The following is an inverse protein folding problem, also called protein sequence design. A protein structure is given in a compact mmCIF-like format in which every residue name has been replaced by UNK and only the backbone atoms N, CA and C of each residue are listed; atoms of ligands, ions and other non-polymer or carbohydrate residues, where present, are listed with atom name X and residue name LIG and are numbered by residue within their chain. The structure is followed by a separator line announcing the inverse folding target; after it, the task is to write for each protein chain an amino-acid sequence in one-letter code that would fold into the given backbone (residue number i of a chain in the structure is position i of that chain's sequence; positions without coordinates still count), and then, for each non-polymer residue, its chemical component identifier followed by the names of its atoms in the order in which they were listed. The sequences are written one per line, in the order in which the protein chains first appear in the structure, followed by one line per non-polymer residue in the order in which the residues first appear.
data_IF_086053091091
#
_entry.id   IF_086053091091
#
_cell.length_a   1.000
_cell.length_b   1.000
_cell.length_c   1.000
_cell.angle_alpha   90.00
_cell.angle_beta   90.00
_cell.angle_gamma   90.00
#
_symmetry.space_group_name_H-M   'P 1'
#
loop_
_entity.id
_entity.type
_entity.pdbx_description
1 polymer ?
#
# COMPACT_ATOMS: atom_id res chain seq x y z
N UNK A 1 7.08 -10.44 8.38
CA UNK A 1 7.10 -10.04 6.88
C UNK A 1 7.01 -8.46 7.20
N UNK A 2 5.63 -8.14 7.08
CA UNK A 2 5.94 -6.46 6.83
C UNK A 2 5.86 -5.67 7.93
N UNK A 3 6.01 -6.12 8.95
CA UNK A 3 6.57 -5.25 10.57
C UNK A 3 7.97 -5.53 10.76
N UNK A 4 8.24 -7.08 10.54
CA UNK A 4 9.43 -7.00 10.34
C UNK A 4 10.51 -5.67 9.79
N UNK A 5 9.88 -5.69 8.07
CA UNK A 5 10.58 -4.94 7.14
C UNK A 5 10.44 -3.57 7.68
N UNK A 6 9.25 -3.03 8.16
CA UNK A 6 9.04 -1.68 9.43
C UNK A 6 9.55 -1.52 10.01
N UNK A 7 10.25 -2.40 10.74
CA UNK A 7 11.17 -1.91 12.20
C UNK A 7 13.01 -2.00 11.45
N UNK A 8 12.80 -2.17 9.78
CA UNK A 8 13.86 -1.78 9.52
C UNK A 8 14.14 -0.36 8.83
N UNK A 9 13.04 0.56 9.08
CA UNK A 9 12.48 2.12 8.71
C UNK A 9 13.26 2.71 9.41
N UNK A 10 13.59 4.00 8.90
CA UNK A 10 13.76 5.24 10.05
C UNK A 10 12.25 5.74 10.73
N UNK A 11 12.03 5.84 11.85
CA UNK A 11 11.00 6.86 12.30
C UNK A 11 9.93 7.37 11.44
N UNK A 12 8.96 7.65 11.10
CA UNK A 12 8.23 8.82 10.46
C UNK A 12 8.53 8.95 8.97
N UNK A 13 8.93 7.53 8.41
CA UNK A 13 9.64 8.01 6.54
C UNK A 13 8.60 7.06 6.15
N UNK A 14 8.13 6.31 6.08
CA UNK A 14 6.85 5.25 5.71
C UNK A 14 5.52 5.81 5.28
N UNK A 15 5.17 5.70 4.05
CA UNK A 15 3.70 5.73 3.55
C UNK A 15 3.07 4.63 3.62
N UNK A 16 2.07 4.00 3.85
CA UNK A 16 1.02 3.05 4.65
C UNK A 16 0.07 3.00 3.47
N UNK A 17 -0.55 2.13 2.47
CA UNK A 17 -0.97 2.77 1.34
C UNK A 17 -1.92 0.92 1.04
N UNK A 18 -3.35 1.56 1.36
CA UNK A 18 -3.97 0.11 1.34
C UNK A 18 -5.68 0.58 1.33
N UNK A 19 -6.31 0.15 0.66
CA UNK A 19 -7.40 0.23 -0.41
C UNK A 19 -8.40 -0.73 0.53
N UNK A 20 -8.48 -1.34 1.85
CA UNK A 20 -9.30 -2.63 2.21
C UNK A 20 -9.76 -3.59 1.35
N UNK A 21 -11.18 -4.07 1.65
CA UNK A 21 -11.43 -5.19 1.11
C UNK A 21 -12.58 -5.18 -0.15
N UNK A 22 -13.01 -3.82 -0.44
CA UNK A 22 -14.03 -3.40 -1.20
C UNK A 22 -13.33 -2.44 -2.54
N UNK A 23 -12.56 -1.58 -2.29
CA UNK A 23 -12.18 -0.64 -2.71
C UNK A 23 -11.50 -1.44 -4.21
N UNK A 24 -11.97 -1.29 -5.39
CA UNK A 24 -11.24 -1.76 -7.02
C UNK A 24 -10.23 -0.78 -7.82
N UNK A 25 -9.19 -0.88 -7.63
CA UNK A 25 -8.50 -0.25 -8.44
C UNK A 25 -8.31 -0.46 -10.21
N UNK A 26 -8.71 0.12 -10.96
CA UNK A 26 -8.58 -0.65 -12.69
C UNK A 26 -6.37 -0.91 -12.63
N UNK A 27 -6.09 -1.13 -14.02
CA UNK A 27 -5.03 -1.34 -13.63
C UNK A 27 -4.63 -0.21 -13.99
N UNK A 28 -4.69 0.74 -14.99
CA UNK A 28 -4.53 1.96 -15.14
C UNK A 28 -4.53 2.53 -13.71
N UNK A 29 -5.16 2.83 -12.75
CA UNK A 29 -5.56 3.43 -11.36
C UNK A 29 -3.69 2.73 -10.44
N UNK A 30 -3.86 1.50 -10.78
CA UNK A 30 -2.33 0.70 -10.25
C UNK A 30 -1.06 0.99 -10.64
N UNK A 31 -0.88 1.14 -12.07
CA UNK A 31 0.04 1.59 -12.56
C UNK A 31 0.75 2.51 -12.58
N UNK A 32 -0.68 3.89 -12.32
CA UNK A 32 -0.38 5.30 -12.10
C UNK A 32 0.10 5.47 -10.79
N UNK A 33 -0.63 4.78 -9.57
CA UNK A 33 -0.15 4.59 -8.32
C UNK A 33 1.77 4.33 -8.16
N UNK A 34 1.86 3.18 -8.52
CA UNK A 34 2.84 2.69 -9.22
C UNK A 34 4.23 3.63 -9.45
N UNK A 35 3.82 3.63 -10.50
CA UNK A 35 4.42 5.14 -10.94
C UNK A 35 5.09 6.18 -10.18
N UNK A 36 3.92 6.68 -9.44
CA UNK A 36 4.04 7.17 -7.97
C UNK A 36 4.55 7.46 -6.84
N UNK A 37 4.54 6.42 -6.62
CA UNK A 37 5.50 5.52 -5.76
C UNK A 37 6.89 5.52 -5.62
N UNK A 38 7.05 5.11 -7.14
CA UNK A 38 8.26 5.07 -7.44
C UNK A 38 9.46 6.32 -7.54
N UNK A 39 8.21 7.05 -8.29
CA UNK A 39 8.74 9.08 -8.21
C UNK A 39 9.09 9.69 -6.91
N UNK A 40 8.45 9.26 -6.36
CA UNK A 40 8.06 9.82 -4.36
C UNK A 40 9.40 9.88 -4.22
N UNK A 41 10.24 8.64 -4.24
CA UNK A 41 11.72 8.47 -3.84
C UNK A 41 11.07 8.01 -2.03
N UNK A 42 10.30 7.85 -1.86
CA UNK A 42 9.66 7.77 0.07
C UNK A 42 9.70 6.29 -0.01
N UNK A 43 9.78 5.60 1.37
CA UNK A 43 9.33 4.10 1.61
C UNK A 43 8.27 3.57 1.30
N UNK A 44 7.56 2.72 1.23
CA UNK A 44 6.37 2.63 1.50
C UNK A 44 6.13 0.80 1.53
N UNK A 45 4.77 0.63 2.11
CA UNK A 45 3.93 -0.72 2.09
C UNK A 45 2.74 -0.58 1.94
N UNK A 46 2.88 -0.89 0.53
CA UNK A 46 1.64 -1.19 -0.48
C UNK A 46 1.13 -2.74 -0.31
N UNK A 47 -0.15 -2.56 0.00
CA UNK A 47 -1.46 -3.88 -0.12
C UNK A 47 -1.65 -3.95 -1.10
N UNK A 48 -1.40 -5.32 -1.62
CA UNK A 48 -2.30 -5.67 -3.29
C UNK A 48 -3.07 -6.67 -2.91
N UNK A 49 -4.25 -7.16 -2.68
CA UNK A 49 -5.79 -8.13 -2.25
C UNK A 49 -6.22 -8.34 -3.64
N UNK A 50 -6.37 -9.82 -3.64
CA UNK A 50 -7.69 -10.15 -4.63
C UNK A 50 -8.85 -9.71 -4.41
N UNK A 51 -10.05 -9.52 -4.63
CA UNK A 51 -9.97 -8.94 -6.12
C UNK A 51 -10.39 -7.68 -6.07
N UNK A 52 -8.80 -7.03 -5.54
CA UNK A 52 -9.18 -5.37 -5.77
C UNK A 52 -8.85 -5.17 -7.37
N UNK A 53 -9.75 -5.48 -8.14
CA UNK A 53 -9.42 -5.00 -9.50
C UNK A 53 -11.15 -5.35 -10.20
N UNK A 54 -10.84 -4.48 -10.72
CA UNK A 54 -12.85 -4.56 -11.31
C UNK A 54 -13.15 -5.36 -12.12
N UNK A 55 -12.07 -6.19 -13.01
CA UNK A 55 -12.62 -7.55 -13.86
C UNK A 55 -11.77 -9.10 -12.09
N UNK A 56 -13.24 -9.48 -12.15
CA UNK A 56 -13.33 -10.17 -10.90
C UNK A 56 -12.14 -11.87 -11.25
N UNK A 57 -11.23 -12.23 -10.88
CA UNK A 57 -10.47 -13.25 -10.83
C UNK A 57 -9.12 -13.92 -11.69
N UNK A 58 -9.11 -12.64 -12.82
CA UNK A 58 -8.04 -13.07 -13.64
C UNK A 58 -7.20 -11.45 -13.21
N UNK A 59 -7.62 -10.45 -13.27
CA UNK A 59 -6.74 -9.19 -13.43
C UNK A 59 -5.53 -8.91 -11.65
N UNK A 60 -6.33 -9.58 -11.18
CA UNK A 60 -4.94 -9.28 -10.26
C UNK A 60 -4.25 -9.97 -10.35
N UNK A 61 -4.10 -11.04 -10.66
CA UNK A 61 -3.36 -12.17 -10.73
C UNK A 61 -2.03 -12.24 -12.40
N UNK A 62 -3.10 -11.35 -13.35
CA UNK A 62 -2.74 -10.74 -14.54
C UNK A 62 -1.55 -9.49 -13.92
N UNK A 63 -2.03 -8.93 -13.30
CA UNK A 63 -1.01 -7.65 -12.72
C UNK A 63 -0.30 -8.04 -12.10
N UNK A 64 -0.16 -9.39 -11.01
CA UNK A 64 1.11 -9.56 -10.08
C UNK A 64 1.96 -10.57 -11.24
N UNK A 65 1.09 -10.79 -12.35
CA UNK A 65 2.21 -11.35 -13.63
C UNK A 65 3.07 -11.04 -14.54
N UNK A 66 2.63 -9.53 -15.02
CA UNK A 66 2.83 -8.39 -15.44
C UNK A 66 4.81 -8.27 -15.39
N UNK A 67 5.18 -8.16 -16.01
CA UNK A 67 6.48 -7.71 -16.72
C UNK A 67 6.68 -5.95 -15.44
N UNK A 68 5.20 -5.32 -15.89
CA UNK A 68 5.20 -3.90 -15.31
C UNK A 68 5.09 -4.33 -13.66
N UNK A 69 4.56 -4.79 -13.13
CA UNK A 69 4.99 -5.39 -11.71
C UNK A 69 6.04 -5.85 -11.04
N UNK A 70 6.63 -6.97 -11.82
CA UNK A 70 7.90 -7.12 -11.85
C UNK A 70 9.05 -5.85 -11.57
N UNK A 71 9.11 -5.30 -12.70
CA UNK A 71 10.09 -4.33 -13.22
C UNK A 71 9.79 -3.36 -11.79
N UNK A 72 8.60 -2.85 -11.45
CA UNK A 72 7.99 -1.90 -10.36
C UNK A 72 8.89 -1.95 -8.80
N UNK A 73 8.45 -3.96 -8.41
CA UNK A 73 9.22 -4.30 -7.29
C UNK A 73 10.85 -4.13 -7.28
N UNK A 74 11.75 -4.68 -8.44
CA UNK A 74 12.80 -4.86 -8.84
C UNK A 74 13.54 -3.26 -8.52
N UNK A 75 12.66 -2.09 -9.19
CA UNK A 75 13.05 -1.08 -9.09
C UNK A 75 12.51 -0.22 -7.69
N UNK A 76 11.66 -0.62 -7.05
CA UNK A 76 11.91 -0.05 -5.39
C UNK A 76 12.20 -1.00 -4.72
N UNK A 77 13.27 -1.86 -4.79
CA UNK A 77 13.81 -2.70 -3.62
C UNK A 77 14.61 -2.30 -2.55
N UNK A 78 14.44 -2.69 -1.43
CA UNK A 78 15.15 -1.81 -0.64
C UNK A 78 14.11 -0.38 0.35
N UNK A 79 13.38 0.06 -0.68
CA UNK A 79 12.51 1.27 0.15
C UNK A 79 10.99 1.00 -0.28
N UNK A 80 10.65 -0.08 -0.83
CA UNK A 80 9.43 -0.52 -1.12
C UNK A 80 8.84 -1.75 -0.58
N UNK A 81 7.84 -2.17 0.26
CA UNK A 81 7.10 -3.71 0.44
C UNK A 81 6.03 -3.87 -0.20
N UNK A 82 5.25 -4.52 -1.23
CA UNK A 82 4.46 -4.98 -1.57
C UNK A 82 4.18 -6.17 -1.07
N UNK A 83 2.67 -6.56 -0.17
CA UNK A 83 2.38 -7.54 0.53
C UNK A 83 1.11 -7.38 0.29
N UNK A 84 0.24 -8.94 -0.12
CA UNK A 84 -0.67 -9.06 -0.18
C UNK A 84 -1.70 -8.93 1.05
N UNK A 85 -1.21 -9.15 2.24
CA UNK A 85 -2.10 -8.95 3.12
C UNK A 85 -1.14 -7.71 4.37
N UNK A 86 -1.47 -6.96 5.22
CA UNK A 86 -0.92 -6.71 6.39
C UNK A 86 -2.05 -6.61 7.46
N UNK A 87 -1.34 -6.48 8.80
CA UNK A 87 -2.08 -5.98 9.72
C UNK A 87 -2.42 -4.82 10.13
N UNK A 88 -3.06 -4.09 9.71
CA UNK A 88 -3.53 -2.67 9.66
C UNK A 88 -3.17 -2.10 10.80
N UNK A 89 -4.15 -2.16 11.86
CA UNK A 89 -3.81 -1.98 13.08
C UNK A 89 -2.40 -1.42 13.47
N UNK A 90 -1.84 -2.64 13.85
CA UNK A 90 -0.17 -2.70 14.04
C UNK A 90 0.75 -2.02 12.78
N UNK A 91 0.42 -1.92 11.80
CA UNK A 91 1.21 -1.24 10.44
C UNK A 91 1.08 0.31 11.10
N UNK A 92 -0.10 0.91 11.42
CA UNK A 92 -0.68 1.88 11.71
C UNK A 92 -0.11 2.71 13.02
N UNK A 93 0.25 1.56 13.74
CA UNK A 93 0.39 2.51 15.16
C UNK A 93 2.39 1.58 15.19
N UNK A 94 2.82 1.57 13.67
CA UNK A 94 3.93 1.43 13.91
C UNK A 94 4.79 2.64 13.97
N UNK A 95 6.36 3.29 14.29
CA UNK A 95 6.52 3.83 14.86
C UNK A 95 7.28 4.60 13.71
N UNK A 96 7.56 3.48 12.36
CA UNK A 96 7.99 4.08 11.24
C UNK A 96 6.74 4.85 9.95
N UNK A 97 5.58 4.47 10.16
CA UNK A 97 4.55 5.02 9.38
C UNK A 97 3.99 6.55 9.66
N UNK A 98 4.70 7.43 8.48
CA UNK A 98 3.69 8.90 8.88
C UNK A 98 2.89 9.71 7.82
N UNK A 99 2.47 8.21 7.33
CA UNK A 99 1.49 8.87 6.50
C UNK A 99 0.26 7.17 5.73
N UNK A 100 -0.88 7.72 5.70
CA UNK A 100 -1.72 6.38 5.21
C UNK A 100 -2.52 6.72 3.70
N UNK A 101 -2.42 6.27 2.95
CA UNK A 101 -2.94 6.13 1.51
C UNK A 101 -4.24 5.43 1.75
N UNK A 102 -5.75 5.79 1.83
CA UNK A 102 -6.92 5.12 2.35
C UNK A 102 -7.83 5.38 1.38
N UNK A 103 -9.21 4.81 0.90
CA UNK A 103 -10.36 4.57 0.91
C UNK A 103 -11.14 5.32 1.80
N UNK A 104 -10.71 5.71 2.96
CA UNK A 104 -11.39 6.55 3.76
C UNK A 104 -12.65 5.15 4.09
N UNK A 105 -13.07 4.08 4.14
CA UNK A 105 -13.94 3.89 4.38
C UNK A 105 -13.91 3.82 6.41
N UNK A 106 -14.80 3.69 7.03
CA UNK A 106 -15.06 4.63 8.94
C UNK A 106 -13.96 3.80 9.60
N UNK A 107 -14.05 2.39 9.26
CA UNK A 107 -12.97 1.57 10.76
C UNK A 107 -11.43 2.30 9.78
N UNK A 108 -10.96 2.22 9.06
CA UNK A 108 -9.52 2.67 8.08
C UNK A 108 -9.25 4.25 8.90
N UNK A 109 -10.43 5.21 8.89
CA UNK A 109 -10.25 6.38 9.00
C UNK A 109 -10.20 6.55 10.73
N UNK A 110 -10.96 5.69 11.57
CA UNK A 110 -10.90 5.71 13.14
C UNK A 110 -9.32 4.99 13.49
N UNK A 111 -8.89 3.70 12.71
CA UNK A 111 -7.33 3.29 13.13
C UNK A 111 -6.16 4.41 12.55
N UNK A 112 -6.22 5.29 12.32
CA UNK A 112 -5.62 6.16 11.52
C UNK A 112 -5.94 7.49 12.38
N UNK A 113 -6.76 7.78 12.93
CA UNK A 113 -7.33 8.72 13.92
C UNK A 113 -6.45 8.28 15.27
N UNK A 114 -6.70 7.30 15.58
CA UNK A 114 -6.55 6.56 16.70
C UNK A 114 -4.54 6.62 17.02
N UNK A 115 -4.06 6.39 15.49
CA UNK A 115 -2.97 6.34 15.57
C UNK A 115 -2.04 7.64 15.38
N UNK A 116 -2.50 8.78 15.39
CA UNK A 116 -2.06 9.80 15.15
C UNK A 116 -1.38 10.27 13.75
N UNK A 117 -1.76 9.06 12.59
CA UNK A 117 -1.47 9.20 11.11
C UNK A 117 -2.19 9.69 10.27
N UNK A 118 -1.77 10.81 9.76
CA UNK A 118 -2.59 11.41 8.77
C UNK A 118 -2.82 11.08 7.25
N UNK A 119 -3.97 10.83 6.50
CA UNK A 119 -4.52 10.39 5.68
C UNK A 119 -4.11 11.31 4.37
N UNK A 120 -3.76 10.49 3.25
CA UNK A 120 -4.07 11.11 1.70
C UNK A 120 -5.26 10.08 1.62
N UNK A 121 -6.58 10.90 1.27
CA UNK A 121 -7.91 10.41 1.19
C UNK A 121 -8.08 10.19 -0.52
N UNK A 122 -8.15 9.26 -0.64
CA UNK A 122 -8.53 8.39 -1.94
C UNK A 122 -10.08 7.79 -2.04
N UNK A 123 -11.27 8.23 -1.86
CA UNK A 123 -12.18 7.31 -1.50
C UNK A 123 -12.55 6.78 -2.71
#
# INVERSE_FOLDING_TARGET
ECLDWLDTQEPDSVLYVAFGSIAKLSQEEFEELALGLEASKVPFLLTVRPPQFVDEGDTTVLVKNSDFYKNFVERTKGRGLVVSWAPQREVLAHRAVAGFVSHCRWNSVLESGSSGVPIICWP
#
